data_IF_812093921094
#
_entry.id   IF_812093921094
#
_cell.length_a   1.000
_cell.length_b   1.000
_cell.length_c   1.000
_cell.angle_alpha   90.00
_cell.angle_beta   90.00
_cell.angle_gamma   90.00
#
_symmetry.space_group_name_H-M   'P 1'
#
loop_
_entity.id
_entity.type
_entity.pdbx_description
1 polymer ?
#
# COMPACT_ATOMS: atom_id res chain seq x y z
N UNK A 1 20.35 -14.52 -17.84
CA UNK A 1 20.93 -14.51 -16.54
C UNK A 1 20.29 -13.13 -15.95
N UNK A 2 19.60 -13.73 -15.47
CA UNK A 2 18.39 -12.84 -14.41
C UNK A 2 18.89 -13.00 -13.70
N UNK A 3 20.13 -11.35 -12.78
CA UNK A 3 19.70 -11.07 -11.02
C UNK A 3 18.33 -11.07 -10.51
N UNK A 4 18.00 -11.43 -9.88
CA UNK A 4 17.18 -11.26 -9.17
C UNK A 4 17.35 -10.42 -7.72
N UNK A 5 17.50 -9.16 -7.77
CA UNK A 5 17.94 -8.51 -6.69
C UNK A 5 17.25 -8.74 -5.68
N UNK A 6 17.64 -9.45 -4.79
CA UNK A 6 16.88 -9.79 -3.38
C UNK A 6 16.48 -8.15 -2.28
N UNK A 7 15.26 -8.04 -2.39
CA UNK A 7 14.86 -6.98 -1.91
C UNK A 7 15.18 -7.51 -0.64
N UNK A 8 16.01 -6.45 -0.12
CA UNK A 8 16.53 -6.46 1.09
C UNK A 8 15.98 -6.00 2.35
N UNK A 9 14.81 -7.02 2.73
CA UNK A 9 14.14 -7.28 4.10
C UNK A 9 15.38 -7.24 5.19
N UNK A 10 16.15 -6.20 5.65
CA UNK A 10 16.62 -5.60 6.53
C UNK A 10 15.63 -6.08 8.28
N UNK A 11 16.80 -7.04 8.69
CA UNK A 11 15.83 -7.17 10.15
C UNK A 11 16.16 -6.17 11.11
N UNK A 12 15.35 -5.00 10.71
CA UNK A 12 15.14 -3.80 11.38
C UNK A 12 13.81 -3.54 12.10
N UNK A 13 14.26 -4.15 13.60
CA UNK A 13 12.86 -4.05 13.81
C UNK A 13 12.10 -2.31 14.07
N UNK A 14 10.84 -2.70 13.28
CA UNK A 14 10.07 -1.58 13.01
C UNK A 14 9.34 -1.05 14.59
N UNK A 15 9.24 0.19 14.89
CA UNK A 15 9.03 0.84 15.89
C UNK A 15 7.39 1.20 16.07
N UNK A 16 6.76 0.61 17.54
CA UNK A 16 5.36 0.70 17.26
C UNK A 16 4.39 2.16 17.16
N UNK A 17 5.09 3.13 17.33
CA UNK A 17 5.09 4.13 17.32
C UNK A 17 5.10 4.75 15.65
N UNK A 18 5.78 4.01 15.00
CA UNK A 18 5.61 4.03 13.74
C UNK A 18 4.29 3.99 13.02
N UNK A 19 3.98 2.09 13.08
CA UNK A 19 2.86 1.64 13.14
C UNK A 19 1.84 2.48 13.31
N UNK A 20 1.91 2.78 14.55
CA UNK A 20 0.08 3.87 15.30
C UNK A 20 0.33 5.27 14.49
N UNK A 21 1.21 5.82 14.09
CA UNK A 21 1.47 7.05 13.17
C UNK A 21 0.60 6.92 12.08
N UNK A 22 1.28 5.63 11.57
CA UNK A 22 0.59 5.49 9.73
C UNK A 22 -0.64 5.05 10.02
N UNK A 23 -1.23 4.24 10.94
CA UNK A 23 -2.43 3.86 11.46
C UNK A 23 -3.50 4.55 11.70
N UNK A 24 -3.43 5.54 12.67
CA UNK A 24 -4.17 6.89 12.78
C UNK A 24 -4.51 7.82 11.64
N UNK A 25 -3.04 8.35 10.46
CA UNK A 25 -3.21 9.10 9.78
C UNK A 25 -3.98 8.21 8.72
N UNK A 26 -4.26 7.39 8.28
CA UNK A 26 -4.85 6.11 7.35
C UNK A 26 -6.64 6.63 8.04
N UNK A 27 -6.24 5.67 9.12
CA UNK A 27 -8.28 5.79 9.37
C UNK A 27 -9.08 7.01 9.70
N UNK A 28 -8.46 7.93 9.71
CA UNK A 28 -8.77 9.20 9.48
C UNK A 28 -9.27 10.18 8.29
N UNK A 29 -8.78 9.14 6.79
CA UNK A 29 -8.60 9.64 5.73
C UNK A 29 -9.03 8.19 4.83
N UNK A 30 -9.29 7.35 5.05
CA UNK A 30 -10.30 5.73 4.53
C UNK A 30 -11.51 5.74 5.41
N UNK A 31 -12.80 5.82 4.76
CA UNK A 31 -13.95 5.50 5.40
C UNK A 31 -13.66 3.76 4.82
N UNK A 32 -12.91 3.15 3.82
CA UNK A 32 -13.51 1.87 3.60
C UNK A 32 -12.49 1.11 5.14
N UNK A 33 -13.13 -0.01 4.81
CA UNK A 33 -12.44 -0.50 5.63
C UNK A 33 -11.98 -2.04 5.38
N UNK A 34 -10.92 -2.56 5.29
CA UNK A 34 -10.78 -3.39 3.94
C UNK A 34 -10.59 -4.61 4.85
N UNK A 35 -11.04 -6.26 4.31
CA UNK A 35 -10.93 -7.03 4.73
C UNK A 35 -9.62 -8.03 4.10
N UNK A 36 -9.24 -7.79 3.18
CA UNK A 36 -8.14 -8.23 2.37
C UNK A 36 -7.28 -7.14 2.24
N UNK A 37 -5.73 -7.25 2.09
CA UNK A 37 -4.92 -6.61 1.63
C UNK A 37 -4.17 -6.61 0.40
N UNK A 38 -3.82 -6.89 -0.82
CA UNK A 38 -3.06 -7.32 -2.09
C UNK A 38 -1.80 -6.69 -2.26
N UNK A 39 -0.64 -6.85 -2.06
CA UNK A 39 0.58 -6.50 -2.46
C UNK A 39 1.07 -7.05 -3.47
N UNK A 40 1.29 -6.48 -4.67
CA UNK A 40 1.32 -6.50 -5.81
C UNK A 40 2.90 -6.52 -6.57
N UNK A 41 3.22 -7.48 -7.27
CA UNK A 41 4.90 -7.26 -7.94
C UNK A 41 4.52 -6.59 -9.17
N UNK A 42 5.77 -6.31 -9.64
CA UNK A 42 5.95 -5.52 -11.22
C UNK A 42 5.28 -6.04 -12.24
N UNK A 43 4.20 -5.23 -12.71
CA UNK A 43 3.13 -5.17 -13.75
C UNK A 43 1.77 -5.76 -13.59
N UNK A 44 1.54 -5.53 -12.23
CA UNK A 44 0.14 -5.55 -11.60
C UNK A 44 -0.49 -4.61 -10.75
N UNK A 45 0.44 -3.96 -10.66
CA UNK A 45 -0.71 -2.21 -10.30
C UNK A 45 -1.89 -1.81 -10.97
N UNK A 46 -1.81 -2.30 -12.41
CA UNK A 46 -3.00 -1.79 -12.89
C UNK A 46 -4.24 -2.37 -12.55
N UNK A 47 -4.41 -3.47 -11.58
CA UNK A 47 -5.27 -4.05 -10.86
C UNK A 47 -6.26 -3.36 -10.07
N UNK A 48 -5.57 -2.40 -9.26
CA UNK A 48 -6.12 -1.79 -8.11
C UNK A 48 -7.77 -0.48 -8.82
N UNK A 49 -7.75 -0.48 -10.58
CA UNK A 49 -7.97 0.07 -11.05
C UNK A 49 -9.42 0.06 -10.98
N UNK A 50 -9.51 -1.56 -10.97
CA UNK A 50 -10.91 -1.94 -11.48
C UNK A 50 -11.68 -1.93 -10.17
N UNK A 51 -11.07 -1.52 -8.98
CA UNK A 51 -11.62 -1.52 -8.07
C UNK A 51 -13.11 -0.42 -7.91
N UNK A 52 -14.05 -0.08 -7.12
CA UNK A 52 -14.91 0.72 -6.72
C UNK A 52 -14.95 1.55 -6.06
N UNK A 53 -15.23 2.68 -6.11
CA UNK A 53 -15.41 3.23 -4.40
C UNK A 53 -14.16 4.25 -4.05
N UNK A 54 -12.99 3.95 -4.87
CA UNK A 54 -11.80 4.48 -4.93
C UNK A 54 -11.24 5.47 -3.66
N UNK A 55 -10.44 4.85 -3.08
CA UNK A 55 -10.39 6.40 -1.94
C UNK A 55 -8.26 6.02 -2.06
N UNK A 56 -7.69 6.89 -2.50
CA UNK A 56 -6.13 6.43 -3.08
C UNK A 56 -5.44 7.24 -2.40
N UNK A 57 -4.88 7.02 -1.79
CA UNK A 57 -3.80 7.86 -0.49
C UNK A 57 -1.93 7.57 -1.05
N UNK A 58 -0.90 8.49 -1.63
CA UNK A 58 0.29 8.39 -1.91
C UNK A 58 0.92 7.75 -0.99
N UNK A 59 2.15 6.95 -1.04
CA UNK A 59 3.08 6.80 -0.20
C UNK A 59 3.85 8.31 0.89
N UNK A 60 3.46 9.34 -0.59
CA UNK A 60 4.76 10.39 0.27
C UNK A 60 3.55 10.94 1.33
N UNK A 61 2.14 10.85 0.69
CA UNK A 61 1.30 11.74 2.03
C UNK A 61 1.18 11.01 3.34
N UNK A 62 1.77 10.05 3.35
CA UNK A 62 2.06 9.30 4.86
C UNK A 62 2.86 9.40 5.56
N UNK A 63 2.82 9.73 6.81
CA UNK A 63 3.95 10.52 7.19
C UNK A 63 4.88 8.78 8.46
N UNK A 64 6.26 8.53 8.20
CA UNK A 64 6.43 7.63 8.36
C UNK A 64 6.59 6.62 7.49
N UNK A 65 5.90 6.53 6.47
CA UNK A 65 5.74 5.61 5.25
C UNK A 65 7.13 5.38 4.18
N UNK A 66 7.58 4.04 4.23
CA UNK A 66 8.63 3.92 2.98
C UNK A 66 8.57 4.79 1.93
N UNK A 67 9.87 5.33 1.47
CA UNK A 67 9.54 5.35 0.23
C UNK A 67 9.83 4.49 -0.58
N UNK A 68 8.76 4.42 -1.97
CA UNK A 68 9.72 3.76 -2.88
C UNK A 68 10.74 4.28 -3.87
N UNK A 69 11.87 3.83 -4.12
CA UNK A 69 12.61 3.65 -5.12
C UNK A 69 12.25 3.23 -6.63
N UNK A 70 11.69 2.29 -7.02
CA UNK A 70 11.73 1.81 -8.08
C UNK A 70 10.87 2.08 -8.92
N UNK A 71 10.90 2.46 -10.44
CA UNK A 71 10.56 3.31 -10.81
C UNK A 71 9.95 2.35 -11.78
N UNK A 72 8.21 2.63 -11.64
CA UNK A 72 7.12 2.42 -12.50
C UNK A 72 6.68 1.43 -11.94
N UNK A 73 6.56 1.42 -10.31
CA UNK A 73 5.56 0.92 -9.33
C UNK A 73 4.85 2.33 -8.90
N UNK A 74 3.33 2.38 -8.58
CA UNK A 74 2.91 3.57 -8.42
C UNK A 74 3.04 3.48 -7.01
N UNK A 75 3.49 4.61 -6.38
CA UNK A 75 3.42 4.64 -4.81
C UNK A 75 2.48 5.02 -4.61
N UNK A 76 1.35 3.84 -4.46
CA UNK A 76 0.03 4.65 -3.69
C UNK A 76 -0.39 3.34 -2.96
N UNK A 77 -1.49 3.86 -1.87
CA UNK A 77 -2.15 2.18 -1.59
C UNK A 77 -3.94 2.90 -2.28
N UNK A 78 -4.62 1.90 -2.66
CA UNK A 78 -5.88 2.34 -2.92
C UNK A 78 -6.90 1.34 -2.22
N UNK A 79 -7.60 1.68 -1.69
CA UNK A 79 -8.66 1.54 -0.90
C UNK A 79 -9.86 1.72 -1.82
N UNK A 80 -10.78 0.14 -1.44
CA UNK A 80 -12.09 0.06 -2.90
C UNK A 80 -12.23 -0.84 -2.13
N UNK A 81 -13.90 -1.47 -3.45
CA UNK A 81 -14.64 -2.53 -3.30
C UNK A 81 -15.02 -3.15 -4.25
N UNK A 82 -15.15 -4.56 -4.45
CA UNK A 82 -15.60 -4.82 -5.48
C UNK A 82 -16.74 -6.11 -4.94
N UNK A 83 -17.98 -5.95 -5.70
CA UNK A 83 -18.96 -6.78 -5.70
C UNK A 83 -19.17 -6.72 -3.98
N UNK A 84 -18.97 -6.16 -3.16
CA UNK A 84 -19.58 -5.74 -1.60
C UNK A 84 -18.02 -6.57 -0.91
N UNK A 85 -17.22 -6.65 -1.51
CA UNK A 85 -16.10 -7.18 -0.83
C UNK A 85 -14.98 -5.61 -1.05
N UNK A 86 -14.34 -5.35 0.24
CA UNK A 86 -13.09 -4.09 0.51
C UNK A 86 -12.06 -4.93 0.70
N UNK A 87 -11.13 -4.11 -0.30
CA UNK A 87 -9.93 -4.40 -0.38
C UNK A 87 -8.90 -3.03 -0.30
N UNK A 88 -7.72 -3.43 0.49
CA UNK A 88 -6.64 -2.50 0.17
C UNK A 88 -5.21 -3.05 -0.23
N UNK A 89 -5.41 -2.39 -1.44
CA UNK A 89 -4.29 -2.79 -2.42
C UNK A 89 -3.02 -1.84 -2.24
#
# INVERSE_FOLDING_TARGET
MCRMSTGQISDEIIPEERIDTIYEFLKERVSTRPLIGVVCGLGLGGLSKCLSNQEVISYEDIPQFPYSTVEGHASELVFGDTNGIKYLW
#
